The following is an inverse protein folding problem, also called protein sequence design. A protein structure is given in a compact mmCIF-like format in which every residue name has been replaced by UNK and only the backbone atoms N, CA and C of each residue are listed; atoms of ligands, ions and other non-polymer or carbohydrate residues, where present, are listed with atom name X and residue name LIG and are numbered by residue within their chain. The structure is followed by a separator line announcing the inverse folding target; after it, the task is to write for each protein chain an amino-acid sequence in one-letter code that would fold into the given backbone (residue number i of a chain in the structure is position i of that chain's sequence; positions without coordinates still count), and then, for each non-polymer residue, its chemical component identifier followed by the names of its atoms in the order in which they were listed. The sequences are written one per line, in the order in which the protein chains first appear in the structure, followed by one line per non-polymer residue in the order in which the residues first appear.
data_IF_940622974702
#
_entry.id   IF_940622974702
#
_cell.length_a   1.000
_cell.length_b   1.000
_cell.length_c   1.000
_cell.angle_alpha   90.00
_cell.angle_beta   90.00
_cell.angle_gamma   90.00
#
_symmetry.space_group_name_H-M   'P 1'
#
loop_
_entity.id
_entity.type
_entity.pdbx_description
1 polymer ?
#
# COMPACT_ATOMS: atom_id res chain seq x y z
N UNK A 1 -19.56 8.07 -16.46
CA UNK A 1 -18.36 8.14 -15.33
C UNK A 1 -17.01 7.88 -16.12
N UNK A 2 -16.25 8.75 -16.14
CA UNK A 2 -14.78 8.42 -16.73
C UNK A 2 -13.85 7.53 -16.40
N UNK A 3 -13.28 6.60 -17.55
CA UNK A 3 -12.67 5.08 -17.47
C UNK A 3 -11.69 5.61 -17.51
N UNK A 4 -10.91 6.35 -17.81
CA UNK A 4 -9.35 6.84 -18.04
C UNK A 4 -8.60 6.74 -16.70
N UNK A 5 -7.65 6.05 -16.16
CA UNK A 5 -6.77 6.11 -14.77
C UNK A 5 -5.52 6.18 -15.54
N UNK A 6 -4.91 7.01 -14.73
CA UNK A 6 -3.93 7.32 -14.98
C UNK A 6 -2.66 6.87 -13.78
N UNK A 7 -2.00 5.92 -14.69
CA UNK A 7 -0.34 4.92 -13.55
C UNK A 7 0.42 6.05 -13.94
N UNK A 8 1.27 5.97 -12.84
CA UNK A 8 2.71 6.81 -12.92
C UNK A 8 3.12 5.83 -12.36
N UNK A 9 4.52 5.76 -12.99
CA UNK A 9 5.28 4.29 -12.69
C UNK A 9 4.59 2.68 -13.92
N UNK A 10 3.65 3.49 -14.76
CA UNK A 10 3.41 1.80 -15.32
C UNK A 10 4.36 1.14 -15.76
N UNK A 11 5.63 1.33 -16.21
CA UNK A 11 6.73 -0.10 -16.79
C UNK A 11 7.31 0.04 -15.60
N UNK A 12 6.85 0.48 -14.44
CA UNK A 12 7.72 -0.52 -13.25
C UNK A 12 6.86 -1.74 -12.85
N UNK A 13 6.96 -2.57 -11.81
CA UNK A 13 7.30 -4.49 -11.95
C UNK A 13 5.42 -4.06 -11.31
N UNK A 14 5.30 -3.17 -10.42
CA UNK A 14 4.15 -3.34 -10.00
C UNK A 14 2.97 -2.43 -10.74
N UNK A 15 3.22 -1.25 -11.03
CA UNK A 15 2.77 -0.74 -12.40
C UNK A 15 2.25 -1.17 -13.46
N UNK A 16 3.14 -3.09 -13.61
CA UNK A 16 2.49 -3.67 -15.11
C UNK A 16 1.05 -4.20 -14.68
N UNK A 17 1.44 -4.85 -13.28
CA UNK A 17 0.27 -5.42 -12.66
C UNK A 17 -1.23 -4.44 -12.70
N UNK A 18 -0.67 -2.99 -12.19
CA UNK A 18 -2.24 -2.30 -11.95
C UNK A 18 -2.82 -1.82 -13.47
N UNK A 19 -1.75 -2.13 -14.51
CA UNK A 19 -2.15 -1.05 -16.02
C UNK A 19 -3.26 -2.61 -16.53
N UNK A 20 -2.33 -4.01 -15.82
CA UNK A 20 -3.94 -5.36 -16.23
C UNK A 20 -4.88 -5.05 -15.80
N UNK A 21 -5.11 -5.20 -14.81
CA UNK A 21 -5.33 -5.57 -13.35
C UNK A 21 -6.77 -4.21 -13.61
N UNK A 22 -6.45 -2.52 -14.34
CA UNK A 22 -7.62 -2.15 -14.62
C UNK A 22 -7.98 -2.62 -15.83
N UNK A 23 -7.19 -2.82 -16.96
CA UNK A 23 -8.11 -3.48 -18.10
C UNK A 23 -8.67 -4.70 -18.01
N UNK A 24 -8.60 -5.19 -17.06
CA UNK A 24 -9.51 -6.62 -16.69
C UNK A 24 -10.86 -6.60 -16.54
N UNK A 25 -10.92 -5.34 -15.57
CA UNK A 25 -11.96 -4.53 -14.90
C UNK A 25 -12.74 -3.06 -16.22
N UNK A 26 -11.80 -3.18 -16.83
CA UNK A 26 -12.67 -2.60 -18.33
C UNK A 26 -12.80 -0.91 -17.96
N UNK A 27 -11.57 -0.41 -17.14
CA UNK A 27 -10.83 0.76 -17.35
C UNK A 27 -9.85 0.97 -18.11
N UNK A 28 -9.72 1.83 -18.83
CA UNK A 28 -8.46 2.50 -19.61
C UNK A 28 -7.10 3.51 -18.90
N UNK A 29 -6.23 2.06 -19.03
CA UNK A 29 -4.66 2.68 -18.69
C UNK A 29 -4.20 4.15 -19.64
N UNK A 30 -3.94 5.11 -18.67
CA UNK A 30 -3.40 6.00 -19.26
C UNK A 30 -1.93 6.12 -18.79
N UNK A 31 -0.44 5.71 -19.18
CA UNK A 31 0.66 4.93 -19.12
C UNK A 31 1.44 6.55 -18.82
N UNK A 32 1.54 6.45 -17.40
CA UNK A 32 2.61 7.82 -16.83
C UNK A 32 3.94 7.24 -16.49
N UNK A 33 4.84 8.12 -17.10
CA UNK A 33 6.44 8.09 -16.50
C UNK A 33 7.69 8.63 -17.22
N UNK A 34 8.58 8.66 -16.88
CA UNK A 34 9.31 10.21 -17.09
C UNK A 34 10.42 9.33 -18.43
N UNK A 35 10.56 8.16 -18.39
CA UNK A 35 11.05 7.19 -20.12
C UNK A 35 10.29 6.79 -20.80
N UNK A 36 10.57 7.56 -21.89
CA UNK A 36 9.80 7.68 -22.80
C UNK A 36 10.00 5.89 -24.01
N UNK A 37 11.03 5.42 -24.03
CA UNK A 37 11.29 4.38 -24.63
C UNK A 37 10.41 3.83 -24.10
N UNK A 38 10.41 3.00 -22.46
CA UNK A 38 10.24 2.19 -21.81
C UNK A 38 8.50 2.34 -21.91
N UNK A 39 8.15 3.71 -22.09
CA UNK A 39 6.60 3.79 -22.21
C UNK A 39 5.75 3.40 -23.76
N UNK A 40 7.07 3.94 -24.58
CA UNK A 40 6.40 3.66 -26.05
C UNK A 40 6.41 1.75 -26.06
N UNK A 41 7.27 1.37 -25.64
CA UNK A 41 7.40 -0.51 -25.70
C UNK A 41 6.05 -0.53 -24.93
N UNK A 42 5.54 -0.45 -23.76
CA UNK A 42 4.44 -0.89 -23.10
C UNK A 42 3.11 -0.40 -23.86
N UNK A 43 2.64 0.75 -24.48
CA UNK A 43 1.95 1.57 -25.22
C UNK A 43 2.05 1.00 -26.84
N UNK A 44 2.60 -0.13 -27.25
CA UNK A 44 2.73 -1.18 -28.22
C UNK A 44 1.70 -2.38 -28.11
N UNK A 45 1.28 -2.45 -26.62
CA UNK A 45 -0.02 -3.03 -26.61
C UNK A 45 -1.37 -2.66 -26.56
N UNK A 46 -1.31 -0.95 -27.32
CA UNK A 46 -2.71 -0.38 -27.60
C UNK A 46 -3.50 0.84 -26.21
N UNK A 47 -2.10 1.27 -25.66
CA UNK A 47 -2.52 2.45 -24.79
C UNK A 47 -2.01 3.41 -24.60
N UNK A 48 -2.42 4.63 -24.22
CA UNK A 48 -1.90 5.64 -24.44
C UNK A 48 -0.70 6.17 -23.38
N UNK A 49 0.18 6.45 -23.48
CA UNK A 49 1.31 7.03 -22.92
C UNK A 49 1.39 8.53 -22.78
N UNK A 50 2.12 8.89 -22.02
CA UNK A 50 2.17 10.26 -21.77
C UNK A 50 3.30 10.72 -21.07
N UNK A 51 4.52 10.86 -21.21
CA UNK A 51 6.00 11.18 -20.59
C UNK A 51 5.69 12.48 -19.67
N UNK A 52 6.03 12.23 -18.10
CA UNK A 52 5.62 12.98 -16.89
C UNK A 52 6.62 13.03 -16.37
N UNK A 53 7.29 13.87 -15.35
CA UNK A 53 8.32 13.89 -14.31
C UNK A 53 7.96 15.04 -13.23
N UNK A 54 8.39 14.06 -11.99
CA UNK A 54 7.69 14.99 -10.75
C UNK A 54 9.02 16.14 -10.73
N UNK A 55 9.64 16.05 -11.45
CA UNK A 55 10.44 17.37 -11.73
C UNK A 55 10.14 18.46 -12.29
N UNK A 56 8.97 18.34 -12.96
CA UNK A 56 8.35 18.94 -14.15
C UNK A 56 6.53 19.23 -13.76
N UNK A 57 6.12 20.27 -13.01
CA UNK A 57 5.02 20.30 -12.61
C UNK A 57 3.91 20.39 -14.01
N UNK A 58 3.96 21.45 -14.97
CA UNK A 58 3.89 21.07 -15.80
C UNK A 58 3.53 19.80 -17.03
N UNK A 59 4.56 18.46 -16.45
CA UNK A 59 4.43 17.61 -17.75
C UNK A 59 3.30 16.74 -17.00
N UNK A 60 3.26 16.92 -15.29
CA UNK A 60 1.86 15.83 -14.81
C UNK A 60 0.80 17.03 -15.12
N UNK A 61 0.53 17.92 -14.97
CA UNK A 61 -1.14 18.65 -15.53
C UNK A 61 -1.13 18.38 -16.63
N UNK A 62 -0.38 17.88 -17.28
CA UNK A 62 -0.85 18.09 -18.88
C UNK A 62 -1.04 16.80 -19.15
N UNK A 63 -0.28 15.47 -18.21
CA UNK A 63 -0.16 14.19 -18.45
C UNK A 63 -1.94 13.77 -17.93
N UNK A 64 -2.08 14.83 -16.79
CA UNK A 64 -3.77 13.90 -16.26
C UNK A 64 -4.90 14.39 -16.79
N UNK A 65 -4.62 15.41 -18.10
CA UNK A 65 -5.93 16.25 -18.89
C UNK A 65 -6.58 14.62 -18.39
N UNK A 66 -7.92 14.76 -18.34
CA UNK A 66 -9.34 13.85 -19.13
C UNK A 66 -9.17 12.66 -18.08
N UNK A 67 -8.03 12.28 -17.33
CA UNK A 67 -7.91 11.21 -15.95
C UNK A 67 -9.27 11.47 -14.94
N UNK A 68 -9.54 10.13 -14.58
CA UNK A 68 -10.59 10.23 -13.56
C UNK A 68 -9.82 9.79 -12.32
N UNK A 69 -8.80 9.54 -12.09
CA UNK A 69 -8.20 9.09 -10.73
C UNK A 69 -6.55 8.70 -11.47
N UNK A 70 -5.88 8.93 -10.36
CA UNK A 70 -4.40 8.78 -11.00
C UNK A 70 -4.20 7.76 -9.60
N UNK A 71 -2.98 6.79 -9.66
CA UNK A 71 -2.49 5.82 -9.05
C UNK A 71 -0.86 5.77 -9.34
N UNK A 72 0.06 5.75 -8.62
CA UNK A 72 1.16 6.02 -7.99
C UNK A 72 1.74 4.63 -7.70
N UNK A 73 2.21 4.61 -8.51
CA UNK A 73 3.72 2.95 -8.47
C UNK A 73 4.65 2.97 -8.68
N UNK A 74 5.36 4.49 -8.82
CA UNK A 74 6.77 4.84 -8.55
C UNK A 74 7.32 4.61 -7.43
N UNK A 75 8.13 4.22 -6.94
CA UNK A 75 9.01 4.76 -5.98
C UNK A 75 10.34 5.31 -6.16
N UNK A 76 11.35 5.92 -5.43
CA UNK A 76 10.76 6.32 -3.43
C UNK A 76 9.31 7.47 -3.67
N UNK A 77 8.62 6.87 -2.69
CA UNK A 77 7.37 7.70 -2.42
C UNK A 77 7.86 8.72 -1.72
N UNK A 78 8.97 8.78 -0.98
CA UNK A 78 9.45 9.67 -0.19
C UNK A 78 9.69 11.39 -1.43
N UNK A 79 10.01 10.70 -2.70
CA UNK A 79 10.37 11.79 -3.93
C UNK A 79 9.04 11.87 -4.94
N UNK A 80 8.20 10.70 -4.99
CA UNK A 80 7.37 11.02 -6.16
C UNK A 80 5.75 11.59 -5.52
N UNK A 81 5.14 10.64 -3.94
CA UNK A 81 4.21 11.12 -3.45
C UNK A 81 3.62 12.87 -3.84
N UNK A 82 4.21 13.54 -2.94
CA UNK A 82 4.33 14.90 -2.83
C UNK A 82 3.67 15.78 -4.15
N UNK A 83 4.50 15.65 -5.36
CA UNK A 83 4.10 16.57 -6.87
C UNK A 83 3.49 15.64 -7.26
N UNK A 84 3.21 14.35 -6.93
CA UNK A 84 1.53 13.70 -7.79
C UNK A 84 0.68 13.62 -7.23
N UNK A 85 0.44 13.98 -5.73
CA UNK A 85 -0.61 15.01 -4.91
C UNK A 85 -0.76 16.09 -5.11
N UNK A 86 0.18 17.03 -5.10
CA UNK A 86 -0.42 18.14 -5.98
C UNK A 86 -1.22 18.49 -7.44
N UNK A 87 -0.40 17.43 -8.36
CA UNK A 87 -1.12 17.12 -9.78
C UNK A 87 -2.21 16.85 -9.61
N UNK A 88 -2.88 15.59 -8.35
CA UNK A 88 -4.09 15.40 -8.67
C UNK A 88 -4.47 16.25 -8.06
N UNK A 89 -4.36 17.13 -7.24
CA UNK A 89 -5.29 18.18 -6.16
C UNK A 89 -5.55 19.18 -7.42
N UNK A 90 -4.49 19.60 -8.48
CA UNK A 90 -4.91 20.62 -9.25
C UNK A 90 -5.62 20.30 -10.42
N UNK A 91 -6.13 19.12 -10.95
CA UNK A 91 -6.67 18.38 -11.78
C UNK A 91 -7.90 17.93 -10.80
N UNK A 92 -8.39 18.26 -10.22
CA UNK A 92 -9.19 17.19 -9.31
C UNK A 92 -9.72 16.03 -9.18
N UNK A 93 -8.63 15.22 -9.20
CA UNK A 93 -8.69 13.82 -9.51
C UNK A 93 -8.15 13.12 -8.07
N UNK A 94 -8.91 11.97 -7.98
CA UNK A 94 -8.48 11.07 -6.41
C UNK A 94 -7.06 10.36 -7.24
N UNK A 95 -6.12 10.21 -6.02
CA UNK A 95 -5.11 9.82 -5.69
C UNK A 95 -5.00 8.71 -5.21
N UNK A 96 -4.21 7.68 -5.61
CA UNK A 96 -3.74 5.89 -4.43
C UNK A 96 -2.48 5.94 -4.97
N UNK A 97 -1.75 5.42 -4.25
CA UNK A 97 -0.87 4.93 -4.25
C UNK A 97 -0.19 3.44 -3.21
N UNK A 98 1.08 3.00 -3.94
CA UNK A 98 1.40 1.27 -3.38
C UNK A 98 2.67 1.92 -2.21
N UNK A 99 2.48 2.81 -1.49
CA UNK A 99 3.81 3.31 -0.61
C UNK A 99 4.13 2.48 0.25
N UNK A 100 5.00 1.74 0.39
CA UNK A 100 5.33 0.92 1.96
C UNK A 100 6.10 1.90 3.00
N UNK A 101 6.66 2.81 2.24
CA UNK A 101 7.55 4.22 3.17
C UNK A 101 6.85 4.58 4.27
N UNK A 102 7.54 4.45 5.31
CA UNK A 102 6.32 5.26 6.56
C UNK A 102 6.80 6.29 6.68
N UNK A 103 7.41 6.92 6.39
CA UNK A 103 8.01 8.15 6.29
C UNK A 103 7.04 9.14 5.92
N UNK A 104 6.72 8.71 3.84
CA UNK A 104 6.21 8.87 3.43
C UNK A 104 4.53 8.88 3.01
N UNK A 105 4.34 8.04 4.15
CA UNK A 105 2.86 8.21 4.19
C UNK A 105 2.57 8.44 5.45
N UNK A 106 3.07 9.09 6.58
CA UNK A 106 3.03 10.17 7.77
C UNK A 106 3.69 11.56 6.69
N UNK A 107 4.07 12.09 6.00
CA UNK A 107 4.15 13.03 5.30
C UNK A 107 2.49 13.29 4.58
N UNK A 108 2.37 12.25 3.90
CA UNK A 108 0.60 12.70 3.80
C UNK A 108 -0.28 12.67 4.41
N UNK A 109 -0.23 12.19 5.02
CA UNK A 109 -1.50 13.11 6.79
C UNK A 109 -1.02 14.25 7.01
N UNK A 110 0.47 14.59 7.45
CA UNK A 110 0.66 15.68 8.02
C UNK A 110 0.50 17.23 6.95
N UNK A 111 0.46 16.70 5.52
CA UNK A 111 0.82 17.99 4.66
C UNK A 111 -0.12 17.96 3.77
N UNK A 112 -1.12 16.91 3.47
CA UNK A 112 -2.47 16.40 2.17
C UNK A 112 -3.56 16.81 3.40
N UNK A 113 -3.74 16.81 3.98
CA UNK A 113 -5.43 15.93 4.91
C UNK A 113 -5.74 17.48 4.67
N UNK A 114 -5.63 18.48 5.12
CA UNK A 114 -6.51 19.96 5.36
C UNK A 114 -6.80 19.94 3.77
N UNK A 115 -5.75 20.04 2.56
CA UNK A 115 -5.67 20.24 1.29
C UNK A 115 -6.42 19.54 0.64
N UNK A 116 -6.47 17.95 1.01
CA UNK A 116 -7.15 17.44 -0.10
C UNK A 116 -8.78 17.48 0.57
N UNK A 117 -8.76 17.58 1.89
CA UNK A 117 -10.40 17.51 2.06
C UNK A 117 -10.87 19.12 1.84
N UNK A 118 -10.56 20.05 1.71
CA UNK A 118 -10.86 21.20 1.23
C UNK A 118 -11.16 21.11 -0.14
N UNK A 119 -10.53 20.57 -1.52
CA UNK A 119 -10.75 20.44 -2.67
C UNK A 119 -11.67 19.23 -2.89
N UNK A 120 -12.36 18.24 -1.69
CA UNK A 120 -13.29 17.63 -1.79
C UNK A 120 -12.90 16.04 -2.63
N UNK A 121 -11.29 15.87 -2.35
CA UNK A 121 -10.48 15.10 -2.76
C UNK A 121 -10.31 13.92 -2.32
N UNK A 122 -10.47 12.50 -2.32
CA UNK A 122 -10.24 11.42 -1.58
C UNK A 122 -8.38 11.19 -2.33
N UNK A 123 -7.60 10.62 -1.29
CA UNK A 123 -6.10 10.55 -1.24
C UNK A 123 -5.97 9.66 -0.48
N UNK A 124 -5.58 8.38 -1.16
CA UNK A 124 -5.58 6.85 0.03
C UNK A 124 -4.16 6.50 -0.70
N UNK A 125 -2.99 7.05 0.54
CA UNK A 125 -1.59 6.54 0.46
C UNK A 125 -2.04 4.23 1.06
N UNK A 126 -0.59 4.17 0.78
CA UNK A 126 -0.15 2.67 1.16
C UNK A 126 -1.18 1.92 0.59
N UNK A 127 -1.85 1.72 -0.51
CA UNK A 127 -3.01 1.13 -0.69
C UNK A 127 -2.57 -0.38 -1.47
N UNK A 128 -2.09 -1.01 -0.85
CA UNK A 128 -1.31 -1.85 -1.22
C UNK A 128 -0.90 -3.27 -0.40
N UNK A 129 0.01 -3.99 -0.62
CA UNK A 129 0.30 -5.20 0.02
C UNK A 129 0.51 -4.87 1.74
N UNK A 130 1.84 -4.20 1.60
CA UNK A 130 1.76 -3.70 3.10
C UNK A 130 1.40 -2.20 3.38
N UNK A 131 0.45 -2.13 4.63
CA UNK A 131 -0.15 -0.94 4.98
C UNK A 131 -1.75 -0.72 4.27
N UNK A 132 -2.40 -1.09 3.16
CA UNK A 132 -3.73 -1.05 2.88
C UNK A 132 -4.06 -2.54 3.28
N UNK A 133 -3.23 -3.40 3.17
CA UNK A 133 -4.14 -5.07 3.40
C UNK A 133 -4.38 -5.24 4.84
N UNK A 134 -3.13 -4.42 5.77
CA UNK A 134 -3.02 -4.83 6.90
C UNK A 134 -4.37 -3.78 7.97
N UNK A 135 -4.41 -2.92 7.08
CA UNK A 135 -4.92 -1.60 7.54
C UNK A 135 -6.42 -1.92 7.72
N UNK A 136 -7.12 -2.93 5.86
CA UNK A 136 -8.43 -3.42 6.06
C UNK A 136 -8.45 -4.90 7.07
N UNK A 137 -7.69 -5.62 7.23
CA UNK A 137 -7.74 -6.45 8.26
C UNK A 137 -7.78 -6.24 9.90
N UNK A 138 -7.13 -5.37 9.85
CA UNK A 138 -7.22 -4.39 11.29
C UNK A 138 -8.73 -4.27 11.65
N UNK A 139 -9.08 -3.31 10.77
CA UNK A 139 -10.36 -2.39 10.55
C UNK A 139 -11.73 -3.85 10.47
N UNK A 140 -11.56 -4.34 9.89
CA UNK A 140 -12.25 -5.59 9.85
C UNK A 140 -12.39 -6.34 10.85
N UNK A 141 -11.36 -6.59 11.68
CA UNK A 141 -11.02 -7.36 12.86
C UNK A 141 -11.60 -6.63 14.12
N UNK A 142 -11.91 -5.72 13.97
CA UNK A 142 -12.17 -4.33 14.90
C UNK A 142 -13.78 -4.72 15.03
N UNK A 143 -14.29 -5.01 14.31
CA UNK A 143 -15.83 -5.05 13.71
C UNK A 143 -16.46 -4.18 14.58
N UNK A 144 -17.43 -4.31 15.82
CA UNK A 144 -18.01 -3.21 16.55
C UNK A 144 -17.09 -2.25 17.86
N UNK A 145 -16.16 -2.99 18.05
CA UNK A 145 -14.90 -2.21 18.90
C UNK A 145 -14.31 -1.18 18.22
N UNK A 146 -14.80 0.06 19.05
CA UNK A 146 -14.19 1.53 19.02
C UNK A 146 -13.21 1.45 19.42
N UNK A 147 -12.54 1.13 20.53
CA UNK A 147 -10.97 1.29 20.50
C UNK A 147 -10.72 -0.48 20.74
N UNK A 148 -9.00 -0.55 21.00
CA UNK A 148 -8.48 -2.05 21.47
C UNK A 148 -7.37 -1.25 22.05
N UNK A 149 -6.77 -2.48 23.00
CA UNK A 149 -5.61 -2.10 23.65
C UNK A 149 -4.37 -2.26 22.98
N UNK A 150 -4.33 -3.29 21.89
CA UNK A 150 -3.37 -3.19 20.95
C UNK A 150 -3.75 -3.97 19.47
N UNK A 151 -3.03 -3.55 18.50
CA UNK A 151 -2.96 -4.56 17.36
C UNK A 151 -1.72 -5.14 16.79
N UNK A 152 -1.96 -6.50 16.61
CA UNK A 152 -0.78 -6.95 15.31
C UNK A 152 -0.95 -7.13 14.41
N UNK A 153 -0.48 -7.43 13.58
CA UNK A 153 0.05 -7.79 11.95
C UNK A 153 0.94 -8.11 11.32
N UNK A 154 1.13 -9.67 11.57
CA UNK A 154 1.64 -10.31 10.84
C UNK A 154 1.73 -10.84 9.55
N UNK A 155 3.24 -10.66 8.97
CA UNK A 155 3.48 -11.23 7.43
C UNK A 155 4.52 -12.36 7.38
N UNK A 156 3.69 -13.31 7.22
CA UNK A 156 4.20 -14.58 7.18
C UNK A 156 4.43 -14.78 5.62
N UNK A 157 5.97 -14.91 5.08
CA UNK A 157 6.09 -15.11 3.77
C UNK A 157 7.31 -16.59 3.65
N UNK A 158 7.01 -17.21 2.39
CA UNK A 158 7.17 -18.36 1.33
C UNK A 158 8.74 -17.80 1.23
N UNK A 159 8.92 -16.55 1.15
CA UNK A 159 10.08 -15.80 0.31
C UNK A 159 9.77 -14.77 0.25
N UNK A 160 10.90 -13.76 -0.02
CA UNK A 160 10.33 -12.44 -0.63
C UNK A 160 11.63 -12.19 -1.54
N UNK A 161 11.04 -12.17 -2.54
CA UNK A 161 12.01 -11.60 -4.28
C UNK A 161 12.06 -9.99 -4.42
N UNK A 162 12.23 -9.11 -3.47
CA UNK A 162 12.93 -7.94 -3.40
C UNK A 162 13.07 -7.63 -4.98
N UNK A 163 12.05 -6.30 -5.53
CA UNK A 163 12.47 -5.63 -6.58
C UNK A 163 13.79 -4.40 -6.41
N UNK A 164 14.10 -3.83 -7.79
CA UNK A 164 15.10 -2.50 -7.10
C UNK A 164 14.54 -1.75 -6.90
N UNK A 165 12.78 -1.30 -7.28
CA UNK A 165 12.04 -0.21 -6.09
C UNK A 165 12.07 -0.41 -5.12
N UNK A 166 11.89 -1.96 -4.46
CA UNK A 166 11.84 -2.08 -2.75
C UNK A 166 13.23 -1.65 -2.37
N UNK A 167 14.29 -1.78 -2.97
CA UNK A 167 15.85 -1.21 -2.40
C UNK A 167 15.74 -0.22 -2.15
N UNK A 168 15.70 0.42 -3.21
CA UNK A 168 15.57 1.90 -3.44
C UNK A 168 14.92 2.71 -2.39
N UNK A 169 13.99 2.39 -2.26
CA UNK A 169 12.61 2.98 -1.30
C UNK A 169 12.99 2.57 -0.04
N UNK A 170 13.71 1.51 0.29
CA UNK A 170 14.35 0.85 1.75
C UNK A 170 15.44 1.37 2.00
N UNK A 171 16.31 2.01 1.16
CA UNK A 171 17.28 3.13 1.11
C UNK A 171 16.78 4.37 1.66
N UNK A 172 16.08 4.72 0.60
CA UNK A 172 15.64 5.97 0.94
C UNK A 172 14.92 6.53 2.28
N UNK A 173 13.69 5.52 2.89
CA UNK A 173 13.06 5.78 4.13
C UNK A 173 13.89 5.57 5.20
N UNK A 174 15.27 4.59 5.07
CA UNK A 174 16.24 4.22 6.30
C UNK A 174 17.25 5.44 6.10
N UNK A 175 17.71 6.05 5.39
CA UNK A 175 18.28 7.50 5.12
C UNK A 175 17.49 8.56 6.14
N UNK A 176 16.44 8.78 5.44
CA UNK A 176 15.21 9.73 6.33
C UNK A 176 15.45 9.28 8.21
N UNK A 177 14.96 7.73 8.31
CA UNK A 177 15.20 8.03 9.86
C UNK A 177 16.51 7.93 10.48
N UNK A 178 17.94 8.19 10.01
CA UNK A 178 19.00 7.95 10.44
C UNK A 178 19.76 6.73 10.60
N UNK A 179 18.85 5.65 9.81
CA UNK A 179 19.32 3.93 10.18
C UNK A 179 18.41 3.55 10.98
N UNK A 180 17.35 4.21 12.60
CA UNK A 180 16.92 4.43 13.75
C UNK A 180 15.50 3.62 12.65
N UNK A 181 15.18 2.20 13.73
CA UNK A 181 13.89 1.69 13.78
C UNK A 181 12.73 2.59 14.09
N UNK A 182 11.46 2.17 14.04
CA UNK A 182 10.53 3.00 13.88
C UNK A 182 8.70 1.69 14.87
N UNK A 183 8.75 1.89 15.52
CA UNK A 183 7.30 1.55 15.97
C UNK A 183 6.45 2.41 16.66
N UNK A 184 4.73 1.92 16.64
CA UNK A 184 4.19 2.74 17.69
C UNK A 184 3.10 2.02 18.74
N UNK A 185 3.80 3.38 19.34
CA UNK A 185 3.45 2.79 20.94
C UNK A 185 3.22 3.97 21.68
N UNK A 186 2.18 3.91 22.66
CA UNK A 186 2.05 4.72 23.32
C UNK A 186 0.93 5.68 22.80
N UNK A 187 0.23 5.54 21.95
CA UNK A 187 -0.66 6.49 20.58
C UNK A 187 0.15 7.23 19.65
N UNK A 188 1.78 6.71 19.29
CA UNK A 188 2.97 7.91 18.55
C UNK A 188 3.57 6.81 18.02
N UNK A 189 4.21 7.10 16.86
CA UNK A 189 5.44 7.10 16.27
C UNK A 189 7.13 7.02 17.01
N UNK A 190 7.07 6.19 17.35
CA UNK A 190 8.63 6.20 18.15
C UNK A 190 9.95 5.76 17.43
N UNK A 191 11.39 6.32 17.06
CA UNK A 191 11.92 6.18 16.86
C UNK A 191 13.15 5.74 17.41
N UNK A 192 13.85 4.61 17.58
CA UNK A 192 14.44 3.92 18.62
C UNK A 192 15.77 2.87 17.81
N UNK A 193 17.09 2.34 18.25
CA UNK A 193 17.63 1.60 18.05
C UNK A 193 17.95 0.57 18.88
N UNK A 194 16.84 -0.03 19.97
CA UNK A 194 16.85 -1.19 20.51
C UNK A 194 16.66 -2.56 19.05
N UNK A 195 17.38 -3.79 20.09
CA UNK A 195 17.63 -4.91 19.59
C UNK A 195 15.99 -5.37 18.92
N UNK A 196 15.71 -6.21 17.48
CA UNK A 196 14.52 -6.35 17.07
C UNK A 196 14.12 -7.42 17.73
N UNK A 197 13.13 -7.63 18.35
CA UNK A 197 12.63 -9.12 19.65
C UNK A 197 12.49 -10.13 18.12
N UNK A 198 12.90 -11.37 18.06
CA UNK A 198 12.32 -12.83 17.61
C UNK A 198 11.78 -13.68 17.93
N UNK A 199 10.84 -14.25 17.71
CA UNK A 199 9.70 -14.87 18.31
C UNK A 199 9.00 -16.12 17.24
N UNK A 200 7.97 -16.70 17.80
CA UNK A 200 7.61 -17.76 17.00
C UNK A 200 6.07 -17.84 16.82
N UNK A 201 5.77 -17.11 15.85
CA UNK A 201 4.52 -16.54 15.24
C UNK A 201 3.56 -18.18 14.63
N UNK A 202 2.61 -18.56 15.37
CA UNK A 202 1.74 -19.35 14.47
C UNK A 202 0.63 -19.07 13.96
N UNK A 203 1.19 -18.87 12.41
CA UNK A 203 0.68 -18.54 11.35
C UNK A 203 -0.39 -19.83 11.25
N UNK A 204 -1.65 -19.88 10.44
CA UNK A 204 -1.88 -20.89 9.57
C UNK A 204 -1.42 -21.27 8.35
N UNK A 205 -2.53 -22.34 8.11
CA UNK A 205 -1.65 -23.53 7.10
C UNK A 205 -2.28 -22.18 5.82
N UNK A 206 -1.11 -22.64 4.91
CA UNK A 206 -0.51 -23.36 4.73
C UNK A 206 1.22 -23.24 4.71
N UNK A 207 1.41 -21.80 5.30
CA UNK A 207 2.75 -21.44 5.97
C UNK A 207 3.20 -21.85 7.29
N UNK A 208 1.87 -22.35 8.06
CA UNK A 208 2.60 -23.07 9.39
C UNK A 208 3.30 -22.34 10.57
N UNK A 209 3.75 -22.40 11.77
CA UNK A 209 4.27 -21.67 12.38
C UNK A 209 6.07 -21.63 12.10
N UNK A 210 6.45 -20.38 12.45
CA UNK A 210 7.31 -19.77 11.94
C UNK A 210 8.32 -18.98 13.01
N UNK A 211 9.23 -19.17 12.93
CA UNK A 211 10.01 -17.37 14.17
C UNK A 211 9.80 -15.94 12.75
N UNK A 212 9.81 -15.51 13.37
CA UNK A 212 9.47 -13.81 12.99
C UNK A 212 10.41 -12.72 13.59
N UNK A 213 10.90 -11.38 13.30
CA UNK A 213 11.25 -10.04 13.30
C UNK A 213 10.01 -9.45 14.23
N UNK A 214 10.40 -9.31 14.97
CA UNK A 214 9.01 -8.46 15.61
C UNK A 214 9.12 -6.60 15.20
N UNK A 215 8.74 -5.97 14.99
CA UNK A 215 8.85 -4.49 14.57
C UNK A 215 9.65 -4.64 13.80
N UNK A 216 9.39 -5.23 12.76
CA UNK A 216 9.60 -5.29 11.44
C UNK A 216 8.45 -4.54 10.53
N UNK A 217 8.80 -2.80 10.90
CA UNK A 217 7.52 -1.81 10.39
C UNK A 217 7.52 -1.54 9.12
N UNK A 218 6.12 -1.61 8.95
CA UNK A 218 5.92 -0.63 7.17
C UNK A 218 4.67 0.24 7.23
N UNK A 219 4.28 0.25 6.33
CA UNK A 219 3.32 1.64 6.30
C UNK A 219 1.97 1.29 7.87
N UNK A 220 1.71 0.43 8.21
CA UNK A 220 0.76 -0.39 8.81
C UNK A 220 0.82 0.36 10.48
N UNK A 221 2.09 1.16 10.19
CA UNK A 221 2.34 2.14 11.69
C UNK A 221 1.48 3.15 11.86
N UNK A 222 1.56 3.84 10.24
CA UNK A 222 0.87 4.97 10.25
C UNK A 222 -0.77 4.73 10.26
N UNK A 223 -1.04 3.75 8.99
CA UNK A 223 -2.33 4.05 8.34
C UNK A 223 -3.46 3.33 9.95
N UNK A 224 -3.00 2.56 9.83
CA UNK A 224 -4.29 1.34 11.32
C UNK A 224 -4.33 2.85 12.70
N UNK A 225 -3.19 3.53 12.72
CA UNK A 225 -3.43 4.95 14.33
C UNK A 225 -3.96 5.88 13.54
N UNK A 226 -3.94 5.80 12.60
CA UNK A 226 -4.51 7.53 11.40
C UNK A 226 -6.17 7.34 12.07
N UNK A 227 -6.74 5.75 11.96
CA UNK A 227 -8.24 6.09 12.38
C UNK A 227 -8.82 5.27 13.21
N UNK A 228 -8.24 4.49 14.00
CA UNK A 228 -8.58 3.40 14.93
C UNK A 228 -7.72 3.94 16.30
N UNK A 229 -8.53 3.84 17.55
CA UNK A 229 -7.87 4.22 18.64
C UNK A 229 -7.91 2.78 18.83
N UNK A 230 -6.33 2.71 19.03
CA UNK A 230 -5.35 1.67 19.06
C UNK A 230 -4.17 2.13 19.70
N UNK A 231 -3.72 2.03 21.01
CA UNK A 231 -2.09 3.00 20.97
C UNK A 231 -0.85 2.13 20.95
N UNK A 232 -1.12 0.56 20.43
CA UNK A 232 -0.26 0.11 20.56
C UNK A 232 -0.71 -0.87 19.36
N UNK A 233 0.40 -0.40 17.74
CA UNK A 233 0.55 -1.14 16.36
C UNK A 233 2.11 -2.29 16.60
N UNK A 234 1.55 -3.15 16.58
CA UNK A 234 3.01 -4.39 16.29
C UNK A 234 2.79 -4.97 14.91
N UNK A 235 3.81 -4.87 14.33
CA UNK A 235 4.10 -5.24 12.98
C UNK A 235 5.57 -6.22 13.07
N UNK A 236 5.20 -7.59 12.22
CA UNK A 236 5.73 -8.76 12.69
C UNK A 236 6.34 -9.54 10.97
N UNK A 237 7.34 -9.49 11.01
CA UNK A 237 7.70 -10.63 9.52
C UNK A 237 8.78 -11.68 9.15
N UNK A 238 8.32 -12.71 8.80
CA UNK A 238 9.08 -13.99 8.98
C UNK A 238 10.41 -13.78 8.55
N UNK A 239 11.25 -14.66 9.39
CA UNK A 239 12.69 -14.40 9.40
C UNK A 239 13.28 -14.59 8.27
N UNK A 240 12.41 -15.67 7.58
CA UNK A 240 13.23 -15.66 6.36
C UNK A 240 13.19 -14.96 5.27
N UNK A 241 11.98 -14.08 5.17
CA UNK A 241 12.08 -13.81 4.28
C UNK A 241 12.24 -11.64 4.51
N UNK A 242 12.53 -11.40 5.75
CA UNK A 242 13.82 -9.98 6.49
C UNK A 242 14.65 -10.80 5.48
N UNK A 243 15.26 -11.47 6.06
CA UNK A 243 16.98 -12.39 5.44
C UNK A 243 16.82 -11.81 3.58
N UNK A 244 15.84 -11.86 3.16
CA UNK A 244 15.96 -12.45 1.71
C UNK A 244 16.02 -11.02 1.24
N UNK A 245 15.86 -9.70 1.82
CA UNK A 245 15.98 -8.39 1.53
C UNK A 245 17.46 -8.25 1.14
N UNK A 246 18.34 -8.99 1.90
CA UNK A 246 19.67 -8.79 1.66
C UNK A 246 20.01 -9.15 0.54
N UNK A 247 19.03 -10.45 -0.26
CA UNK A 247 19.97 -11.07 -1.70
C UNK A 247 19.59 -9.95 -2.68
N UNK A 248 20.82 -10.63 -3.72
CA UNK A 248 21.12 -9.30 -5.01
C UNK A 248 20.09 -9.46 -5.61
N UNK A 249 19.22 -8.71 -6.12
CA UNK A 249 18.44 -8.58 -7.10
C UNK A 249 18.51 -8.76 -8.45
N UNK A 250 17.91 -9.92 -8.90
CA UNK A 250 18.37 -10.70 -10.43
C UNK A 250 17.51 -10.15 -11.45
N UNK A 251 17.35 -9.23 -12.05
CA UNK A 251 16.29 -8.93 -13.56
C UNK A 251 15.10 -8.61 -13.44
N UNK A 252 14.20 -8.24 -14.82
CA UNK A 252 13.00 -7.88 -14.52
C UNK A 252 12.17 -9.16 -14.63
N UNK A 253 11.00 -9.26 -13.40
CA UNK A 253 10.48 -11.18 -12.95
C UNK A 253 9.21 -10.59 -13.20
N UNK A 254 8.34 -11.79 -13.77
CA UNK A 254 6.69 -12.07 -14.06
C UNK A 254 6.06 -12.15 -12.45
N UNK A 255 5.03 -12.41 -12.52
CA UNK A 255 4.53 -12.91 -11.26
C UNK A 255 5.15 -14.19 -10.57
N UNK A 256 5.31 -14.02 -9.14
CA UNK A 256 6.00 -14.58 -8.43
C UNK A 256 5.06 -16.10 -7.66
N UNK A 257 5.95 -16.92 -7.49
CA UNK A 257 4.93 -18.10 -6.92
C UNK A 257 5.08 -18.22 -5.32
N UNK A 258 5.87 -17.51 -4.92
CA UNK A 258 5.87 -17.10 -3.67
C UNK A 258 4.35 -16.63 -2.48
N UNK A 259 4.15 -17.84 -1.62
CA UNK A 259 3.10 -17.66 -1.06
C UNK A 259 3.24 -16.68 0.40
N UNK A 260 1.99 -16.25 0.78
CA UNK A 260 1.93 -15.50 2.02
C UNK A 260 0.81 -15.85 2.49
N UNK A 261 0.91 -15.30 3.87
CA UNK A 261 -0.53 -15.32 5.14
C UNK A 261 0.00 -13.32 5.86
N UNK A 262 -1.08 -12.55 5.38
CA UNK A 262 -1.36 -11.61 7.21
C UNK A 262 -2.48 -12.21 8.13
N UNK A 263 -1.74 -11.97 8.98
CA UNK A 263 -2.09 -12.59 10.02
C UNK A 263 -2.51 -11.09 11.28
N UNK A 264 -3.58 -11.37 11.23
CA UNK A 264 -4.00 -9.89 12.02
C UNK A 264 -5.00 -10.20 13.15
N UNK A 265 -4.28 -10.22 14.88
CA UNK A 265 -5.05 -10.10 16.00
C UNK A 265 -4.91 -8.45 16.36
N UNK A 266 -6.54 -8.42 16.88
CA UNK A 266 -6.52 -7.24 18.08
C UNK A 266 -7.24 -7.86 18.80
N UNK A 267 -6.77 -7.10 20.59
CA UNK A 267 -7.24 -7.29 21.69
C UNK A 267 -7.62 -6.30 22.38
N UNK A 268 -9.08 -6.16 22.87
CA UNK A 268 -8.79 -5.51 23.82
C UNK A 268 -10.06 -5.89 25.24
N UNK A 269 -9.62 -5.53 26.42
CA UNK A 269 -10.42 -6.17 27.86
C UNK A 269 -9.86 -7.43 28.03
N UNK A 270 -9.01 -7.96 27.38
CA UNK A 270 -8.48 -9.60 27.49
C UNK A 270 -9.22 -10.45 26.11
N UNK A 271 -9.90 -9.80 25.61
CA UNK A 271 -10.69 -10.51 24.57
C UNK A 271 -10.09 -10.03 23.38
N UNK A 272 -9.90 -11.39 22.27
CA UNK A 272 -8.86 -11.28 21.07
C UNK A 272 -9.60 -11.61 19.60
N UNK A 273 -9.73 -10.77 18.93
CA UNK A 273 -10.30 -10.58 17.75
C UNK A 273 -9.37 -10.93 16.40
N UNK A 274 -9.29 -12.08 15.26
CA UNK A 274 -8.49 -12.60 14.59
C UNK A 274 -9.08 -12.12 12.94
N UNK A 275 -8.51 -11.60 11.93
CA UNK A 275 -8.68 -11.77 10.67
C UNK A 275 -7.41 -11.94 9.61
N UNK A 276 -7.59 -12.66 8.77
CA UNK A 276 -6.42 -13.32 8.43
C UNK A 276 -6.77 -13.62 6.49
N UNK A 277 -5.68 -12.96 5.74
CA UNK A 277 -5.88 -12.95 3.80
C UNK A 277 -4.28 -13.91 3.90
N UNK A 278 -4.95 -15.00 2.80
CA UNK A 278 -3.69 -15.62 2.33
C UNK A 278 -4.17 -15.11 1.05
N UNK A 279 -2.71 -15.24 0.09
CA UNK A 279 -2.45 -15.68 -0.90
C UNK A 279 -1.06 -15.75 -1.86
N UNK A 280 -0.71 -14.72 -2.87
CA UNK A 280 0.52 -15.45 -3.89
C UNK A 280 0.76 -13.96 -4.17
N UNK A 281 2.42 -13.73 -4.25
CA UNK A 281 2.97 -12.50 -5.03
C UNK A 281 2.35 -11.79 -4.20
N UNK A 282 2.98 -11.02 -3.07
CA UNK A 282 2.65 -9.41 -2.62
C UNK A 282 2.97 -7.93 -3.48
N UNK A 283 3.87 -8.19 -5.18
CA UNK A 283 3.26 -7.19 -5.75
C UNK A 283 1.99 -7.20 -6.74
N UNK A 284 1.96 -8.39 -7.07
CA UNK A 284 0.62 -8.47 -7.82
C UNK A 284 -0.28 -8.26 -6.96
N UNK A 285 -0.73 -8.64 -5.86
CA UNK A 285 -1.59 -8.62 -5.33
C UNK A 285 -1.56 -7.60 -4.54
N UNK A 286 -0.98 -6.69 -4.94
CA UNK A 286 -1.03 -4.78 -4.70
C UNK A 286 -1.69 -4.10 -6.35
N UNK A 287 -1.84 -4.47 -7.08
CA UNK A 287 -3.04 -4.03 -7.83
C UNK A 287 -4.60 -4.13 -7.88
N UNK A 288 -4.97 -5.35 -7.74
CA UNK A 288 -6.29 -5.88 -7.37
C UNK A 288 -6.92 -5.00 -5.94
N UNK A 289 -5.85 -4.59 -4.87
CA UNK A 289 -5.96 -3.43 -3.90
C UNK A 289 -5.89 -2.42 -4.31
N UNK A 290 -4.97 -1.64 -5.14
CA UNK A 290 -4.88 -0.09 -5.37
C UNK A 290 -6.32 -0.36 -6.71
N UNK A 291 -6.70 -0.93 -7.37
CA UNK A 291 -7.80 -0.50 -8.70
C UNK A 291 -9.31 -0.98 -8.22
N UNK A 292 -9.35 -1.79 -7.10
CA UNK A 292 -10.42 -1.59 -5.97
C UNK A 292 -11.15 -0.59 -5.18
N UNK A 293 -9.87 0.21 -4.87
CA UNK A 293 -9.91 1.13 -4.63
C UNK A 293 -10.43 2.46 -5.04
N UNK A 294 -9.55 2.39 -6.59
CA UNK A 294 -10.12 3.62 -7.68
C UNK A 294 -11.51 3.42 -7.84
N UNK A 295 -11.84 1.79 -8.13
CA UNK A 295 -13.63 1.44 -8.57
C UNK A 295 -14.05 2.30 -7.12
N UNK A 296 -13.99 1.88 -6.48
CA UNK A 296 -14.85 2.47 -4.98
C UNK A 296 -14.78 3.85 -5.15
N UNK A 297 -14.21 4.71 -5.22
CA UNK A 297 -14.08 6.00 -5.14
C UNK A 297 -15.15 6.91 -6.27
N UNK A 298 -14.44 5.95 -7.34
CA UNK A 298 -14.96 6.31 -8.70
C UNK A 298 -16.71 6.27 -8.46
N UNK A 299 -16.95 5.15 -8.29
CA UNK A 299 -18.20 5.05 -8.11
C UNK A 299 -19.05 5.29 -6.41
N UNK A 300 -18.68 5.95 -5.81
CA UNK A 300 -18.77 6.36 -4.90
C UNK A 300 -19.10 6.00 -3.48
N UNK A 301 -18.33 4.85 -3.28
CA UNK A 301 -18.24 4.17 -2.16
C UNK A 301 -17.54 4.29 -1.09
N UNK A 302 -17.10 5.33 -0.69
CA UNK A 302 -16.25 5.76 0.29
C UNK A 302 -16.88 6.57 1.43
N UNK A 303 -16.44 6.77 2.52
CA UNK A 303 -16.86 6.82 3.55
C UNK A 303 -16.36 8.41 4.30
N UNK A 304 -15.14 8.59 3.28
CA UNK A 304 -14.54 9.90 3.78
C UNK A 304 -13.87 10.42 2.83
N UNK A 305 -13.72 11.68 2.83
CA UNK A 305 -12.79 12.77 1.83
C UNK A 305 -11.69 13.10 2.65
N UNK A 306 -10.55 13.51 1.80
CA UNK A 306 -8.93 14.37 1.82
C UNK A 306 -8.70 12.62 2.31
N UNK A 307 -7.19 13.07 2.60
CA UNK A 307 -6.09 11.84 2.88
C UNK A 307 -6.83 11.15 4.27
N UNK A 308 -6.95 9.74 4.01
CA UNK A 308 -7.10 8.97 4.89
C UNK A 308 -6.43 7.05 4.17
N UNK A 309 -6.67 6.56 5.22
CA UNK A 309 -6.37 5.51 5.30
C UNK A 309 -7.26 4.00 4.49
N UNK A 310 -7.17 2.73 3.96
CA UNK A 310 -7.73 2.04 3.55
C UNK A 310 -9.12 1.82 4.69
N UNK A 311 -8.99 1.70 5.56
CA UNK A 311 -9.93 1.12 6.68
C UNK A 311 -10.90 2.56 7.11
N UNK A 312 -10.63 3.37 6.75
CA UNK A 312 -10.91 4.93 6.94
C UNK A 312 -11.91 4.93 5.62
N UNK A 313 -11.55 5.15 4.45
CA UNK A 313 -11.99 5.03 3.33
C UNK A 313 -13.20 4.27 2.90
N UNK A 314 -13.09 3.00 3.16
CA UNK A 314 -13.89 1.84 2.94
C UNK A 314 -14.38 1.23 3.70
N UNK A 315 -15.62 0.53 3.53
CA UNK A 315 -16.05 -0.60 4.10
C UNK A 315 -14.80 -2.02 4.03
N UNK A 316 -14.39 -2.27 5.47
CA UNK A 316 -13.76 -3.09 5.08
C UNK A 316 -13.72 -4.34 4.90
N UNK A 317 -14.96 -5.24 5.41
CA UNK A 317 -15.66 -6.20 4.84
C UNK A 317 -15.50 -6.40 3.64
N UNK A 318 -16.61 -5.51 2.97
CA UNK A 318 -16.78 -5.55 2.14
C UNK A 318 -15.80 -5.70 0.60
N UNK A 319 -14.86 -4.59 1.35
CA UNK A 319 -13.62 -4.57 0.46
C UNK A 319 -13.15 -6.18 -0.15
N UNK A 320 -12.58 -6.39 1.48
CA UNK A 320 -11.99 -7.19 1.53
C UNK A 320 -12.93 -8.83 0.63
N UNK A 321 -13.59 -9.06 0.52
CA UNK A 321 -14.97 -9.71 0.11
C UNK A 321 -14.80 -9.74 -1.42
N UNK A 322 -14.81 -8.14 -1.93
CA UNK A 322 -14.42 -8.01 -3.33
C UNK A 322 -12.93 -8.50 -4.07
N UNK A 323 -11.99 -9.01 -3.00
CA UNK A 323 -11.21 -9.44 -4.16
C UNK A 323 -11.09 -10.94 -3.94
N UNK A 324 -12.19 -11.58 -3.45
CA UNK A 324 -11.96 -13.48 -3.17
C UNK A 324 -11.06 -14.19 -4.33
N UNK A 325 -11.13 -13.48 -5.51
CA UNK A 325 -10.51 -13.56 -6.38
C UNK A 325 -9.02 -14.06 -6.53
N UNK A 326 -8.59 -13.09 -5.58
CA UNK A 326 -7.07 -12.76 -5.36
C UNK A 326 -6.70 -13.40 -4.22
N UNK A 327 -7.65 -13.31 -3.08
CA UNK A 327 -7.36 -13.79 -1.72
C UNK A 327 -8.34 -14.82 -0.72
N UNK A 328 -7.55 -15.70 -0.34
CA UNK A 328 -8.42 -16.76 0.53
C UNK A 328 -8.65 -15.58 1.89
N UNK A 329 -10.10 -15.62 2.55
CA UNK A 329 -10.02 -14.73 4.05
C UNK A 329 -10.90 -15.57 4.84
N UNK A 330 -10.33 -15.29 6.60
CA UNK A 330 -11.27 -15.60 7.42
C UNK A 330 -11.14 -14.41 8.20
N UNK A 331 -12.18 -14.89 9.53
CA UNK A 331 -12.31 -14.33 10.20
C UNK A 331 -12.87 -12.48 9.57
N UNK A 332 -13.57 -12.19 8.17
CA UNK A 332 -13.76 -11.36 7.62
C UNK A 332 -15.35 -11.54 7.17
#
# INVERSE_FOLDING_TARGET
MGRDVAVFGAYGHTGRFVVAELRERGYVPLLLGRDEARLAELAGAGFEARRASVDDPGSLDRALRGASALINCAGPFAVTAAPLVEAALRAGVPYVDVAAEIEANADMFAHFAERARAAGTVVVPAMAFFGGLGDLLVTAAMGDWTAADEAHVAYGLSGWQPTLGTLVSGEVSGRRREGRRVRFTGGRLEYHDDALPTLEWPFPDPVGPQSVIGEFTMADVVTVPSHLDVPEVRTYMSAKAASDLAAPVNGERGRSAETFVVDVRVRSGGAERRAVATGRDIYAVSAPLAVEAVDRVLTGRTRTIGVASAGAVFDAPDFLRALSAHLSLEGV
#
